data_IF_865720761448
#
_entry.id   IF_865720761448
#
_cell.length_a   1.000
_cell.length_b   1.000
_cell.length_c   1.000
_cell.angle_alpha   90.00
_cell.angle_beta   90.00
_cell.angle_gamma   90.00
#
_symmetry.space_group_name_H-M   'P 1'
#
loop_
_entity.id
_entity.type
_entity.pdbx_description
1 polymer ?
#
# COMPACT_ATOMS: atom_id res chain seq x y z
N UNK A 1 -0.31 6.32 16.01
CA UNK A 1 -0.65 5.59 14.68
C UNK A 1 -1.64 4.36 14.92
N UNK A 2 -2.64 4.11 14.10
CA UNK A 2 -3.24 2.80 14.37
C UNK A 2 -2.54 1.41 14.36
N UNK A 3 -3.04 0.40 14.82
CA UNK A 3 -2.49 -0.25 15.22
C UNK A 3 -3.40 -1.63 14.17
N UNK A 4 -2.87 -2.12 13.53
CA UNK A 4 -3.23 -3.38 12.52
C UNK A 4 -3.02 -4.74 12.91
N UNK A 5 -2.51 -4.91 13.82
CA UNK A 5 -2.06 -6.63 14.35
C UNK A 5 -3.38 -7.02 14.39
N UNK A 6 -3.45 -8.29 13.79
CA UNK A 6 -4.30 -9.29 14.14
C UNK A 6 -5.64 -9.02 12.64
N UNK A 7 -5.41 -7.82 12.03
CA UNK A 7 -6.53 -7.43 10.78
C UNK A 7 -5.92 -8.41 9.51
N UNK A 8 -7.06 -8.84 9.38
CA UNK A 8 -6.60 -10.23 8.16
C UNK A 8 -6.80 -10.22 6.44
N UNK A 9 -8.19 -9.02 6.57
CA UNK A 9 -8.08 -8.66 5.17
C UNK A 9 -8.85 -7.29 5.36
N UNK A 10 -8.16 -6.71 3.54
CA UNK A 10 -9.16 -5.48 3.46
C UNK A 10 -10.55 -4.63 4.14
N UNK A 11 -11.19 -5.76 4.28
CA UNK A 11 -12.78 -5.66 5.08
C UNK A 11 -12.76 -4.84 6.76
N UNK A 12 -11.54 -5.42 6.93
CA UNK A 12 -11.27 -6.01 8.60
C UNK A 12 -10.55 -4.29 8.52
N UNK A 13 -9.49 -4.12 7.78
CA UNK A 13 -8.97 -3.24 8.45
C UNK A 13 -9.85 -1.75 7.94
N UNK A 14 -10.85 -1.58 6.99
CA UNK A 14 -11.60 -0.58 7.34
C UNK A 14 -12.80 -0.33 7.74
N UNK A 15 -13.35 -1.38 7.94
CA UNK A 15 -13.90 -1.05 9.58
C UNK A 15 -13.27 -0.71 11.01
N UNK A 16 -12.62 -0.82 10.93
CA UNK A 16 -11.73 -0.62 12.30
C UNK A 16 -11.33 1.11 11.77
N UNK A 17 -11.07 1.54 10.73
CA UNK A 17 -10.71 2.90 10.51
C UNK A 17 -12.01 3.68 10.73
N UNK A 18 -12.64 3.24 9.52
CA UNK A 18 -13.89 4.16 8.75
C UNK A 18 -15.39 3.75 9.67
N UNK A 19 -15.77 2.43 10.05
CA UNK A 19 -16.60 1.38 10.61
C UNK A 19 -17.14 0.58 9.37
N UNK A 20 -18.62 0.25 10.20
CA UNK A 20 -19.00 -0.91 8.69
C UNK A 20 -19.18 -0.70 7.54
N UNK A 21 -19.25 -1.36 6.76
CA UNK A 21 -19.80 -1.49 5.29
C UNK A 21 -21.27 -0.96 5.39
N UNK A 22 -21.45 0.08 4.22
CA UNK A 22 -23.03 0.92 4.20
C UNK A 22 -23.03 1.79 4.96
N UNK A 23 -22.10 2.27 5.59
CA UNK A 23 -22.31 3.39 6.32
C UNK A 23 -21.57 4.79 5.27
N UNK A 24 -22.25 5.94 5.63
CA UNK A 24 -21.54 6.89 4.68
C UNK A 24 -20.44 7.16 4.55
N UNK A 25 -19.86 7.35 5.68
CA UNK A 25 -18.47 7.57 5.71
C UNK A 25 -17.75 6.67 5.09
N UNK A 26 -18.08 5.27 5.08
CA UNK A 26 -17.21 3.91 4.90
C UNK A 26 -17.21 4.22 3.55
N UNK A 27 -18.10 4.45 2.87
CA UNK A 27 -18.35 4.55 1.28
C UNK A 27 -17.18 5.63 0.91
N UNK A 28 -17.12 6.97 1.65
CA UNK A 28 -16.76 8.14 1.15
C UNK A 28 -14.74 7.99 1.09
N UNK A 29 -14.99 7.48 2.20
CA UNK A 29 -13.32 7.14 2.64
C UNK A 29 -12.22 5.87 1.99
N UNK A 30 -13.33 4.83 1.88
CA UNK A 30 -12.94 2.95 0.71
C UNK A 30 -11.75 3.58 0.11
N UNK A 31 -11.46 4.52 -0.97
CA UNK A 31 -10.75 4.44 -1.72
C UNK A 31 -9.14 5.26 -1.03
N UNK A 32 -9.57 6.28 -0.36
CA UNK A 32 -8.35 6.81 0.40
C UNK A 32 -7.50 5.63 1.33
N UNK A 33 -8.39 4.97 1.76
CA UNK A 33 -8.23 3.86 2.58
C UNK A 33 -7.21 2.89 1.82
N UNK A 34 -7.66 2.29 1.10
CA UNK A 34 -6.93 1.58 -0.07
C UNK A 34 -5.55 1.98 -0.34
N UNK A 35 -5.31 3.60 -0.68
CA UNK A 35 -3.99 3.98 -1.19
C UNK A 35 -3.44 4.02 0.31
N UNK A 36 -4.03 4.62 1.48
CA UNK A 36 -2.97 4.56 2.67
C UNK A 36 -2.73 3.14 2.95
N UNK A 37 -3.17 2.32 2.98
CA UNK A 37 -2.81 0.59 3.10
C UNK A 37 -1.66 0.32 2.40
N UNK A 38 -1.50 0.68 1.03
CA UNK A 38 -0.43 0.43 -0.01
C UNK A 38 0.66 1.29 0.57
N UNK A 39 0.43 2.93 0.77
CA UNK A 39 1.57 3.13 0.95
C UNK A 39 2.14 2.68 2.07
N UNK A 40 1.42 2.38 3.08
CA UNK A 40 2.48 1.82 4.66
C UNK A 40 2.87 0.67 4.75
N UNK A 41 2.22 -0.51 3.30
CA UNK A 41 2.91 -1.86 3.16
C UNK A 41 4.49 -1.39 2.13
N UNK A 42 4.14 -0.40 1.59
CA UNK A 42 5.43 -0.55 0.38
C UNK A 42 6.45 0.39 1.67
N UNK A 43 6.32 1.32 2.42
CA UNK A 43 7.10 1.71 3.44
C UNK A 43 7.92 0.62 4.61
N UNK A 44 6.84 -0.21 5.19
CA UNK A 44 7.45 -1.25 5.65
C UNK A 44 8.14 -2.03 5.08
N UNK A 45 7.64 -2.64 4.23
CA UNK A 45 8.55 -3.54 3.07
C UNK A 45 10.13 -2.81 3.08
N UNK A 46 9.70 -1.76 2.26
CA UNK A 46 11.03 -0.91 2.06
C UNK A 46 12.01 -0.59 3.69
N UNK A 47 11.21 -0.74 4.82
CA UNK A 47 12.57 -0.58 5.66
C UNK A 47 12.77 -1.83 5.88
N UNK A 48 12.43 -3.12 6.17
CA UNK A 48 12.51 -4.15 6.07
C UNK A 48 13.78 -4.37 5.40
N UNK A 49 13.88 -4.16 4.15
CA UNK A 49 14.92 -4.55 3.06
C UNK A 49 15.91 -3.45 3.11
N UNK A 50 16.15 -2.42 4.24
CA UNK A 50 16.92 -1.66 4.55
C UNK A 50 17.48 -0.56 3.13
N UNK A 51 16.36 -0.34 2.38
CA UNK A 51 16.34 0.52 1.27
C UNK A 51 15.83 1.73 1.26
N UNK A 52 16.54 2.84 0.63
CA UNK A 52 16.24 4.24 0.49
C UNK A 52 15.12 3.99 -0.75
N UNK A 53 14.53 5.34 -0.68
CA UNK A 53 13.26 5.39 -1.96
C UNK A 53 14.18 5.28 -3.20
N UNK A 54 15.38 5.79 -3.25
CA UNK A 54 16.29 5.73 -4.38
C UNK A 54 16.76 4.32 -4.82
N UNK A 55 17.23 3.92 -4.20
CA UNK A 55 17.39 2.46 -3.89
C UNK A 55 16.59 1.38 -4.58
N UNK A 56 15.53 1.60 -3.81
CA UNK A 56 14.14 1.08 -4.35
C UNK A 56 14.04 1.00 -5.98
N UNK A 57 13.93 2.54 -6.29
CA UNK A 57 13.24 2.97 -7.67
C UNK A 57 14.56 2.36 -8.72
N UNK A 58 15.83 2.70 -8.30
CA UNK A 58 16.50 1.81 -8.64
C UNK A 58 16.05 0.37 -9.05
N UNK A 59 16.46 -0.15 -8.21
CA UNK A 59 16.25 -1.97 -8.50
C UNK A 59 14.92 -2.12 -9.09
N UNK A 60 13.59 -1.62 -9.09
CA UNK A 60 12.16 -1.59 -9.32
C UNK A 60 12.55 -1.18 -10.91
N UNK A 61 13.17 0.07 -11.38
CA UNK A 61 12.96 0.19 -12.61
C UNK A 61 12.15 1.18 -13.30
N UNK A 62 12.03 2.04 -11.65
CA UNK A 62 11.18 3.55 -11.68
C UNK A 62 11.72 4.07 -11.16
N UNK A 63 11.20 5.79 -10.85
CA UNK A 63 11.81 7.00 -10.45
C UNK A 63 11.30 7.36 -9.21
N UNK A 64 12.03 7.64 -8.07
CA UNK A 64 12.67 7.82 -6.71
C UNK A 64 10.77 8.65 -6.17
N UNK A 65 10.84 9.61 -7.17
CA UNK A 65 9.51 10.31 -7.33
C UNK A 65 8.48 9.85 -7.24
N UNK A 66 8.12 8.44 -8.56
CA UNK A 66 6.61 7.63 -8.17
C UNK A 66 6.95 6.55 -6.84
N UNK A 67 7.83 6.29 -6.18
CA UNK A 67 7.69 5.78 -5.15
C UNK A 67 7.60 6.51 -4.06
N UNK A 68 8.03 7.94 -3.64
CA UNK A 68 7.43 8.37 -3.06
C UNK A 68 5.84 9.30 -3.31
N UNK A 69 5.34 9.41 -4.26
CA UNK A 69 3.91 9.45 -4.55
C UNK A 69 3.37 8.57 -3.89
N UNK A 70 3.69 6.96 -3.95
CA UNK A 70 2.97 6.16 -3.36
C UNK A 70 3.34 5.98 -2.06
N UNK A 71 4.23 6.00 -1.75
CA UNK A 71 4.65 6.42 -0.04
C UNK A 71 3.56 7.34 0.92
N UNK A 72 3.30 8.21 0.01
CA UNK A 72 2.25 9.67 0.58
C UNK A 72 1.17 9.36 0.23
N UNK A 73 0.95 7.99 -0.34
CA UNK A 73 -0.81 8.00 -1.03
C UNK A 73 -1.36 8.95 -1.20
N UNK A 74 -0.60 9.31 -2.82
CA UNK A 74 -0.99 10.63 -3.84
C UNK A 74 -0.81 10.01 -4.94
N UNK A 75 -2.10 10.13 -5.79
CA UNK A 75 -2.02 10.07 -7.37
C UNK A 75 -3.06 8.42 -7.51
N UNK A 76 -2.94 8.63 -8.90
CA UNK A 76 -3.41 6.51 -8.95
C UNK A 76 -1.99 5.88 -9.02
N UNK A 77 -1.94 4.69 -8.52
CA UNK A 77 -1.45 3.56 -8.68
C UNK A 77 -1.53 2.90 -9.96
N UNK A 78 -1.05 2.56 -10.82
CA UNK A 78 -1.00 1.71 -12.10
C UNK A 78 -0.78 -0.15 -11.22
N UNK A 79 -1.44 -1.33 -11.56
CA UNK A 79 -1.26 -2.04 -10.77
C UNK A 79 -0.29 -2.60 -10.90
N UNK A 80 0.16 -2.77 -12.00
CA UNK A 80 1.40 -3.56 -13.01
C UNK A 80 2.63 -3.21 -12.20
N UNK A 81 2.51 -1.50 -12.16
CA UNK A 81 3.78 -0.74 -11.74
C UNK A 81 4.21 -1.40 -10.04
N UNK A 82 2.93 -1.57 -9.47
CA UNK A 82 3.36 -1.68 -8.23
C UNK A 82 3.48 -3.32 -7.98
N UNK A 83 3.11 -4.26 -8.72
CA UNK A 83 3.40 -5.81 -9.25
C UNK A 83 5.01 -5.42 -8.60
N UNK A 84 5.65 -4.45 -9.74
CA UNK A 84 7.13 -4.74 -10.21
C UNK A 84 7.98 -4.06 -9.27
N UNK A 85 7.24 -3.15 -8.17
CA UNK A 85 8.01 -2.87 -7.24
C UNK A 85 8.53 -3.87 -6.49
N UNK A 86 7.17 -4.56 -5.50
CA UNK A 86 7.35 -5.42 -4.47
C UNK A 86 8.16 -6.60 -5.30
N UNK A 87 7.48 -7.13 -6.56
CA UNK A 87 9.10 -8.18 -7.15
C UNK A 87 10.09 -8.27 -7.44
N UNK A 88 10.18 -7.27 -8.36
CA UNK A 88 11.62 -6.58 -8.80
C UNK A 88 12.55 -5.74 -8.03
N UNK A 89 11.74 -4.93 -7.26
CA UNK A 89 12.49 -4.10 -6.18
C UNK A 89 12.68 -4.43 -4.81
N UNK A 90 11.35 -5.34 -4.02
CA UNK A 90 11.61 -5.89 -2.87
C UNK A 90 11.58 -7.61 -2.77
N UNK A 91 12.05 -8.16 -3.73
CA UNK A 91 12.08 -9.42 -4.02
C UNK A 91 10.91 -10.34 -3.53
N UNK A 92 9.36 -9.64 -3.40
CA UNK A 92 7.98 -10.04 -2.10
C UNK A 92 6.98 -10.60 -3.58
N UNK A 93 6.42 -11.56 -3.38
CA UNK A 93 5.25 -11.32 -4.58
C UNK A 93 3.65 -10.68 -3.88
N UNK A 94 3.14 -10.11 -4.38
CA UNK A 94 1.75 -9.50 -3.85
C UNK A 94 0.91 -11.07 -4.30
N UNK A 95 0.25 -11.10 -3.36
CA UNK A 95 -1.33 -12.23 -3.33
C UNK A 95 -2.63 -11.12 -3.48
N UNK A 96 -3.19 -11.47 -4.20
CA UNK A 96 -4.92 -11.01 -4.09
C UNK A 96 -5.61 -11.81 -3.58
N UNK A 97 -6.92 -11.50 -2.97
CA UNK A 97 -7.91 -12.38 -2.32
C UNK A 97 -9.29 -11.80 -2.37
N UNK A 98 -10.21 -12.79 -2.57
CA UNK A 98 -11.41 -11.86 -3.14
C UNK A 98 -12.40 -12.19 -2.05
N UNK A 99 -13.03 -11.75 -1.02
CA UNK A 99 -13.93 -12.19 0.18
C UNK A 99 -15.59 -11.68 -0.47
#
# INVERSE_FOLDING_TARGET
MKNYKGVKTFDELIEKEYGKIGTENRNEYEEKAQMFIVSEMLKEARHQANMTQEQLAIKAGTKKSYISKIENAKGNIQLSTLIRIFEKGLNRKIGFTFL
#
